data_IF_116266241784
#
_entry.id   IF_116266241784
#
_cell.length_a   1.000
_cell.length_b   1.000
_cell.length_c   1.000
_cell.angle_alpha   90.00
_cell.angle_beta   90.00
_cell.angle_gamma   90.00
#
_symmetry.space_group_name_H-M   'P 1'
#
loop_
_entity.id
_entity.type
_entity.pdbx_description
1 polymer ?
#
# COMPACT_ATOMS: atom_id res chain seq x y z
N UNK A 1 -9.58 22.29 -42.54
CA UNK A 1 -9.02 23.31 -41.29
C UNK A 1 -9.56 23.25 -40.09
N UNK A 2 -11.62 23.35 -40.18
CA UNK A 2 -12.00 24.10 -39.04
C UNK A 2 -12.05 22.18 -37.83
N UNK A 3 -11.51 20.97 -38.03
CA UNK A 3 -11.85 19.99 -37.06
C UNK A 3 -9.99 20.58 -36.41
N UNK A 4 -8.82 20.90 -37.32
CA UNK A 4 -7.35 20.74 -36.59
C UNK A 4 -7.49 22.28 -35.81
N UNK A 5 -8.59 23.15 -35.86
CA UNK A 5 -8.83 24.29 -34.78
C UNK A 5 -9.47 23.32 -33.49
N UNK A 6 -10.17 23.14 -33.14
CA UNK A 6 -10.96 21.92 -32.39
C UNK A 6 -10.35 20.52 -31.74
N UNK A 7 -9.60 20.00 -32.25
CA UNK A 7 -8.41 18.75 -31.99
C UNK A 7 -7.40 19.32 -31.17
N UNK A 8 -6.72 21.08 -31.74
CA UNK A 8 -5.63 21.68 -30.61
C UNK A 8 -6.13 21.99 -29.42
N UNK A 9 -7.18 22.45 -28.94
CA UNK A 9 -7.33 22.67 -28.04
C UNK A 9 -7.98 21.47 -26.83
N UNK A 10 -8.21 20.39 -27.39
CA UNK A 10 -8.56 19.09 -27.02
C UNK A 10 -7.30 18.25 -26.51
N UNK A 11 -6.37 18.31 -27.28
CA UNK A 11 -5.24 18.41 -26.77
C UNK A 11 -4.24 17.94 -26.04
N UNK A 12 -4.92 19.93 -25.86
CA UNK A 12 -4.41 20.47 -24.73
C UNK A 12 -4.83 19.90 -23.29
N UNK A 13 -6.02 20.22 -23.55
CA UNK A 13 -6.92 19.64 -22.33
C UNK A 13 -7.16 18.84 -21.73
N UNK A 14 -7.11 18.01 -22.72
CA UNK A 14 -7.19 16.16 -21.94
C UNK A 14 -6.73 15.69 -21.14
N UNK A 15 -4.54 15.83 -21.34
CA UNK A 15 -3.77 15.78 -20.39
C UNK A 15 -4.07 16.07 -19.40
N UNK A 16 -4.18 17.57 -19.49
CA UNK A 16 -4.53 18.58 -18.23
C UNK A 16 -5.48 18.13 -16.83
N UNK A 17 -6.91 18.06 -17.78
CA UNK A 17 -8.05 17.43 -16.85
C UNK A 17 -7.74 15.74 -16.35
N UNK A 18 -6.88 15.30 -16.90
CA UNK A 18 -6.71 14.00 -16.79
C UNK A 18 -5.61 13.91 -15.46
N UNK A 19 -4.75 15.00 -15.34
CA UNK A 19 -3.55 14.80 -14.09
C UNK A 19 -3.99 15.66 -13.17
N UNK A 20 -5.24 16.39 -13.25
CA UNK A 20 -5.98 17.38 -12.11
C UNK A 20 -6.98 16.13 -11.54
N UNK A 21 -7.79 15.40 -12.12
CA UNK A 21 -8.63 14.07 -11.46
C UNK A 21 -7.09 13.62 -10.98
N UNK A 22 -6.38 13.31 -11.15
CA UNK A 22 -5.17 12.27 -10.79
C UNK A 22 -4.60 12.84 -9.28
N UNK A 23 -4.64 14.40 -9.27
CA UNK A 23 -4.51 14.90 -8.15
C UNK A 23 -5.49 14.67 -7.19
N UNK A 24 -6.91 15.14 -7.61
CA UNK A 24 -7.92 15.57 -6.61
C UNK A 24 -8.08 13.95 -6.07
N UNK A 25 -8.20 12.92 -6.87
CA UNK A 25 -8.18 10.83 -6.06
C UNK A 25 -7.19 11.27 -5.28
N UNK A 26 -5.44 11.17 -5.34
CA UNK A 26 -4.66 11.08 -4.17
C UNK A 26 -4.86 11.99 -3.22
N UNK A 27 -5.18 13.22 -3.23
CA UNK A 27 -5.46 14.03 -1.61
C UNK A 27 -6.53 14.15 -1.20
N UNK A 28 -8.37 13.24 -1.85
CA UNK A 28 -9.13 12.97 -1.35
C UNK A 28 -8.82 11.45 -0.24
N UNK A 29 -8.18 10.53 -1.08
CA UNK A 29 -7.47 9.36 -0.13
C UNK A 29 -6.60 9.65 0.67
N UNK A 30 -5.80 10.72 0.83
CA UNK A 30 -4.82 10.92 2.07
C UNK A 30 -5.38 11.57 3.05
N UNK A 31 -6.49 12.77 2.91
CA UNK A 31 -7.27 13.29 3.53
C UNK A 31 -8.34 12.65 4.41
N UNK A 32 -9.18 11.53 3.39
CA UNK A 32 -10.45 11.04 3.87
C UNK A 32 -10.25 9.57 3.98
N UNK A 33 -8.95 8.73 3.65
CA UNK A 33 -8.49 7.39 3.60
C UNK A 33 -8.59 6.78 4.41
N UNK A 34 -9.10 5.90 4.88
CA UNK A 34 -9.11 4.51 6.57
C UNK A 34 -7.75 4.81 6.60
N UNK A 35 -7.58 4.81 7.84
CA UNK A 35 -6.38 4.93 8.81
C UNK A 35 -5.87 3.71 9.23
N UNK A 36 -4.87 2.87 8.83
CA UNK A 36 -3.87 1.69 8.88
C UNK A 36 -2.88 1.57 9.06
N UNK A 37 -2.51 1.47 10.26
CA UNK A 37 -1.02 1.19 11.08
C UNK A 37 -0.55 0.06 11.19
N UNK A 38 0.50 -0.07 10.23
CA UNK A 38 0.96 -1.86 10.13
C UNK A 38 2.77 -1.21 10.77
N UNK A 39 2.86 -2.66 11.24
CA UNK A 39 4.62 -2.41 11.69
C UNK A 39 5.12 -2.57 10.30
N UNK A 40 6.66 -2.17 10.37
CA UNK A 40 7.38 -2.35 9.47
C UNK A 40 8.33 -3.22 9.53
N UNK A 41 8.54 -4.41 8.83
CA UNK A 41 9.55 -5.63 9.09
C UNK A 41 10.90 -5.50 8.90
N UNK A 42 11.39 -4.68 7.66
CA UNK A 42 12.63 -4.50 7.38
C UNK A 42 12.50 -3.18 6.60
N UNK A 43 13.76 -2.60 6.67
CA UNK A 43 14.41 -1.33 6.13
C UNK A 43 15.69 -1.43 5.29
N UNK A 44 15.42 -1.29 4.09
CA UNK A 44 16.90 -1.01 3.42
C UNK A 44 17.24 1.05 3.13
N UNK A 45 17.85 1.80 4.50
CA UNK A 45 18.24 3.19 4.33
C UNK A 45 18.68 3.83 3.69
N UNK A 46 19.24 2.87 2.04
CA UNK A 46 19.78 3.48 0.97
C UNK A 46 19.03 2.80 -0.70
N UNK A 47 17.68 3.62 -0.90
CA UNK A 47 17.87 3.18 -2.34
C UNK A 47 18.86 4.17 -3.64
N UNK A 48 20.56 3.22 -4.06
CA UNK A 48 21.43 4.27 -4.23
C UNK A 48 20.83 4.66 -5.60
N UNK A 49 19.90 3.75 -6.23
CA UNK A 49 19.34 4.71 -7.64
C UNK A 49 18.44 5.71 -7.49
N UNK A 50 17.79 5.81 -6.49
CA UNK A 50 16.53 6.72 -6.42
C UNK A 50 16.78 8.23 -5.27
N UNK A 51 17.76 7.83 -4.89
CA UNK A 51 18.06 8.99 -3.78
C UNK A 51 17.88 8.54 -2.38
N UNK A 52 16.83 9.76 -2.07
CA UNK A 52 16.14 9.98 -0.43
C UNK A 52 15.09 9.09 -0.53
N UNK A 53 15.18 8.10 -1.31
CA UNK A 53 13.48 7.13 -0.80
C UNK A 53 14.34 6.12 0.50
N UNK A 54 13.52 5.78 1.47
CA UNK A 54 13.46 4.81 2.09
C UNK A 54 12.37 3.72 1.56
N UNK A 55 13.29 2.13 1.24
CA UNK A 55 12.79 1.30 0.82
C UNK A 55 12.33 0.05 2.21
N UNK A 56 10.80 0.20 2.51
CA UNK A 56 10.62 -1.31 3.75
C UNK A 56 9.84 -2.57 3.11
N UNK A 57 9.56 -3.36 4.13
CA UNK A 57 8.76 -4.50 4.20
C UNK A 57 7.79 -4.09 5.00
N UNK A 58 6.78 -4.45 4.72
CA UNK A 58 5.05 -3.95 5.58
C UNK A 58 5.18 -5.82 6.26
N UNK A 59 4.77 -5.22 7.64
CA UNK A 59 4.13 -7.05 8.42
C UNK A 59 2.53 -6.50 8.00
N UNK A 60 1.81 -7.77 7.40
CA UNK A 60 0.41 -7.30 7.35
C UNK A 60 -0.39 -8.22 8.47
N UNK A 61 0.64 -8.81 9.48
CA UNK A 61 -0.25 -9.31 10.42
C UNK A 61 -1.00 -9.95 10.45
N UNK A 62 -1.19 -10.98 9.55
CA UNK A 62 -1.77 -11.88 9.42
C UNK A 62 -1.72 -13.11 10.15
N UNK A 63 -2.33 -14.27 10.57
CA UNK A 63 -2.66 -15.56 10.87
C UNK A 63 -1.68 -16.36 10.81
N UNK A 64 -1.59 -16.59 9.04
CA UNK A 64 -0.54 -17.21 9.01
C UNK A 64 0.49 -16.76 8.15
N UNK A 65 1.11 -16.21 8.74
CA UNK A 65 3.11 -15.41 8.75
C UNK A 65 3.36 -16.38 7.54
N UNK A 66 3.21 -17.85 7.25
CA UNK A 66 3.78 -18.83 6.47
C UNK A 66 2.75 -18.95 5.31
N UNK A 67 1.96 -18.45 5.26
CA UNK A 67 0.16 -19.19 4.40
C UNK A 67 -0.03 -18.11 3.50
N UNK A 68 0.35 -16.80 3.74
CA UNK A 68 0.07 -15.55 2.78
C UNK A 68 0.96 -16.12 1.44
N UNK A 69 -0.23 -16.01 0.29
CA UNK A 69 0.41 -16.27 -1.01
C UNK A 69 0.75 -17.72 -0.96
N UNK A 70 0.70 -18.65 0.04
CA UNK A 70 0.46 -19.89 -0.57
C UNK A 70 -0.53 -20.98 -0.96
N UNK A 71 -0.93 -21.07 -1.98
CA UNK A 71 -1.44 -22.18 -2.93
C UNK A 71 -1.14 -22.21 -4.25
N UNK A 72 -0.41 -23.13 -4.63
CA UNK A 72 -0.13 -24.01 -5.70
C UNK A 72 0.95 -24.76 -6.31
N UNK A 73 1.20 -25.93 -5.14
CA UNK A 73 1.92 -27.24 -4.96
C UNK A 73 1.16 -28.14 -4.50
N UNK A 74 0.33 -28.17 -5.47
CA UNK A 74 -0.24 -29.55 -6.07
C UNK A 74 -0.45 -29.67 -7.36
N UNK A 75 -0.27 -30.16 -8.19
CA UNK A 75 -0.65 -31.02 -9.25
C UNK A 75 -1.03 -30.24 -10.38
N UNK A 76 0.29 -30.54 -11.91
CA UNK A 76 -0.12 -30.74 -12.90
C UNK A 76 -1.50 -29.63 -13.64
N UNK A 77 -1.26 -28.46 -13.38
CA UNK A 77 -1.63 -27.62 -14.70
C UNK A 77 -0.58 -26.43 -14.74
N UNK A 78 0.04 -26.30 -16.13
CA UNK A 78 0.63 -24.86 -16.37
C UNK A 78 -0.02 -24.00 -16.05
N UNK A 79 -0.36 -23.36 -14.80
CA UNK A 79 -0.99 -22.20 -14.78
C UNK A 79 -0.82 -21.41 -13.22
N UNK A 80 -0.01 -21.45 -12.41
CA UNK A 80 -0.03 -20.45 -11.13
C UNK A 80 0.62 -19.02 -11.81
N UNK A 81 -0.19 -18.63 -13.05
CA UNK A 81 0.07 -17.08 -13.02
C UNK A 81 -1.28 -16.22 -12.75
N UNK A 82 -2.05 -16.68 -11.82
CA UNK A 82 -2.98 -15.44 -11.40
C UNK A 82 -2.10 -14.46 -10.58
N UNK A 83 -1.44 -13.92 -11.28
CA UNK A 83 -1.58 -12.06 -10.98
C UNK A 83 -2.44 -11.53 -10.68
N UNK A 84 -3.54 -12.79 -9.77
CA UNK A 84 -5.12 -12.16 -8.98
C UNK A 84 -4.93 -10.82 -8.37
N UNK A 85 -5.89 -10.19 -7.47
CA UNK A 85 -5.97 -9.24 -6.90
C UNK A 85 -6.22 -10.05 -5.67
N UNK A 86 -5.19 -10.14 -4.90
CA UNK A 86 -5.41 -10.58 -3.72
C UNK A 86 -6.11 -9.24 -2.35
N UNK A 87 -6.53 -9.63 -1.50
CA UNK A 87 -6.87 -8.75 -0.61
C UNK A 87 -6.63 -9.11 0.95
N UNK A 88 -6.16 -8.10 1.99
CA UNK A 88 -5.93 -8.41 3.39
C UNK A 88 -7.12 -7.68 4.29
N UNK A 89 -7.79 -8.56 5.10
CA UNK A 89 -9.05 -7.62 5.62
C UNK A 89 -8.32 -7.43 6.97
N UNK A 90 -9.13 -6.59 7.36
CA UNK A 90 -8.93 -6.06 9.18
C UNK A 90 -10.03 -5.52 9.80
N UNK A 91 -10.23 -6.16 11.21
CA UNK A 91 -11.70 -6.31 12.10
C UNK A 91 -11.92 -4.62 12.50
N UNK A 92 -10.71 -3.51 12.39
CA UNK A 92 -10.57 -2.21 12.89
C UNK A 92 -9.78 -1.72 12.06
N UNK A 93 -9.78 0.03 12.06
CA UNK A 93 -8.80 1.11 11.55
C UNK A 93 -8.19 1.00 12.80
N UNK A 94 -6.56 1.92 12.76
CA UNK A 94 -5.86 2.05 13.07
C UNK A 94 -4.36 1.25 13.56
N UNK A 95 -4.34 0.90 14.24
CA UNK A 95 -2.82 0.56 14.79
C UNK A 95 -3.15 -1.46 14.78
N UNK A 96 -2.73 -2.39 13.61
CA UNK A 96 -3.32 -2.98 13.37
C UNK A 96 -2.27 -4.39 14.31
N UNK A 97 -3.03 -5.21 15.43
CA UNK A 97 -1.43 -6.24 16.15
C UNK A 97 -1.57 -7.70 15.12
N UNK A 98 -0.63 -8.15 15.86
CA UNK A 98 -0.51 -9.40 15.25
C UNK A 98 -1.50 -10.71 15.34
N UNK A 99 -1.39 -11.46 14.12
CA UNK A 99 -2.60 -11.99 13.59
C UNK A 99 -4.07 -11.73 13.81
N UNK A 100 -4.79 -10.28 13.45
CA UNK A 100 -5.55 -9.64 13.20
C UNK A 100 -6.22 -9.45 11.84
N UNK A 101 -5.15 -9.82 10.69
CA UNK A 101 -4.88 -9.43 9.14
C UNK A 101 -5.33 -11.25 8.64
N UNK A 102 -6.80 -11.01 8.26
CA UNK A 102 -7.49 -11.99 7.54
C UNK A 102 -7.57 -11.90 5.54
N UNK A 103 -6.51 -13.23 4.96
CA UNK A 103 -6.42 -13.54 3.75
C UNK A 103 -7.53 -13.63 2.96
N UNK A 104 -7.99 -12.93 2.28
CA UNK A 104 -8.76 -12.90 0.84
C UNK A 104 -8.50 -13.44 -0.50
N UNK A 105 -8.55 -14.20 -1.16
CA UNK A 105 -8.25 -15.36 -2.13
C UNK A 105 -8.87 -14.24 -3.16
N UNK A 106 -8.33 -13.60 -4.40
CA UNK A 106 -9.04 -12.91 -5.35
C UNK A 106 -10.38 -11.78 -4.86
N UNK A 107 -10.05 -11.06 -3.62
CA UNK A 107 -10.87 -10.16 -2.88
C UNK A 107 -12.11 -10.00 -3.19
N UNK A 108 -12.73 -11.98 -2.75
CA UNK A 108 -14.10 -11.92 -2.90
C UNK A 108 -14.74 -11.15 -1.92
N UNK A 109 -16.05 -10.51 -2.82
CA UNK A 109 -16.97 -9.52 -2.11
C UNK A 109 -17.63 -9.70 -1.25
N UNK A 110 -18.16 -11.12 -0.85
CA UNK A 110 -18.95 -11.59 0.13
C UNK A 110 -17.72 -11.14 1.40
N UNK A 111 -16.96 -12.11 1.80
CA UNK A 111 -15.87 -11.36 2.79
C UNK A 111 -16.00 -9.78 2.97
N UNK A 112 -15.77 -9.28 1.84
CA UNK A 112 -14.98 -7.64 2.00
C UNK A 112 -16.46 -6.88 2.18
N UNK A 113 -17.65 -7.17 2.40
CA UNK A 113 -18.77 -6.27 2.31
C UNK A 113 -19.50 -6.61 3.90
N UNK A 114 -18.90 -7.58 4.82
CA UNK A 114 -18.96 -7.78 5.97
C UNK A 114 -18.49 -6.45 6.94
N UNK A 115 -18.68 -5.90 7.46
CA UNK A 115 -18.08 -4.91 8.15
C UNK A 115 -17.93 -5.26 9.55
N UNK A 116 -18.53 -6.22 10.05
CA UNK A 116 -17.90 -7.27 11.63
C UNK A 116 -16.86 -7.31 11.20
N UNK A 117 -16.62 -8.30 10.13
CA UNK A 117 -14.94 -8.96 9.61
C UNK A 117 -14.13 -7.68 8.94
N UNK A 118 -14.15 -6.85 8.20
CA UNK A 118 -13.83 -6.54 7.09
C UNK A 118 -14.00 -4.68 7.10
N UNK A 119 -13.48 -4.13 8.64
CA UNK A 119 -13.87 -2.15 8.25
C UNK A 119 -13.19 -2.31 7.41
N UNK A 120 -11.43 -2.53 7.05
CA UNK A 120 -10.68 -1.78 6.07
C UNK A 120 -10.09 -3.08 5.05
N UNK A 121 -9.73 -2.91 3.96
CA UNK A 121 -9.06 -4.12 3.36
C UNK A 121 -7.99 -3.34 2.18
N UNK A 122 -6.72 -4.14 2.40
CA UNK A 122 -5.75 -4.00 1.55
C UNK A 122 -5.33 -4.66 0.49
N UNK A 123 -5.91 -3.94 -1.11
CA UNK A 123 -5.31 -4.86 -2.02
C UNK A 123 -4.16 -4.82 -2.56
N UNK A 124 -3.84 -6.00 -2.71
CA UNK A 124 -2.25 -5.92 -3.58
C UNK A 124 -1.96 -7.66 -4.29
N UNK A 125 -1.13 -7.64 -4.64
CA UNK A 125 -0.54 -8.56 -5.65
C UNK A 125 0.50 -9.61 -4.50
N UNK A 126 0.09 -10.92 -5.06
CA UNK A 126 1.43 -12.29 -4.35
C UNK A 126 2.31 -12.46 -5.40
N UNK A 127 3.54 -11.90 -5.01
CA UNK A 127 5.28 -11.73 -6.22
C UNK A 127 6.01 -12.83 -5.31
N UNK A 128 6.38 -13.63 -5.84
CA UNK A 128 7.38 -14.62 -5.20
C UNK A 128 6.90 -15.18 -3.73
N UNK A 129 5.30 -15.67 -3.40
CA UNK A 129 5.16 -15.87 -2.31
C UNK A 129 5.12 -14.96 -0.92
N UNK A 130 5.18 -13.54 -1.49
CA UNK A 130 4.92 -12.45 -0.68
C UNK A 130 3.60 -10.88 -1.02
N UNK A 131 3.05 -10.65 -0.36
CA UNK A 131 1.74 -10.38 -0.58
C UNK A 131 2.59 -8.68 -1.14
N UNK A 132 2.34 -7.96 -1.72
CA UNK A 132 3.05 -6.70 -2.43
C UNK A 132 2.16 -5.80 -2.74
N UNK A 133 2.02 -4.45 -2.21
CA UNK A 133 1.07 -3.10 -2.93
C UNK A 133 2.44 -2.33 -3.48
N UNK A 134 1.76 -1.38 -4.32
CA UNK A 134 2.73 -0.56 -4.89
C UNK A 134 3.21 0.56 -4.41
N UNK A 135 2.91 0.59 -3.04
CA UNK A 135 3.36 1.94 -1.98
C UNK A 135 4.61 1.86 -1.42
N UNK A 136 5.68 0.86 -1.94
CA UNK A 136 6.40 -0.04 -0.29
C UNK A 136 7.74 1.32 -0.62
N UNK A 137 7.54 2.66 -1.01
CA UNK A 137 8.92 3.59 -1.00
C UNK A 137 8.28 4.92 0.15
N UNK A 138 9.27 5.41 0.96
CA UNK A 138 8.34 7.19 1.69
C UNK A 138 9.95 7.65 1.31
N UNK A 139 9.51 8.99 0.63
CA UNK A 139 10.75 10.35 0.64
C UNK A 139 11.07 10.35 2.19
N UNK A 140 12.44 10.60 1.87
CA UNK A 140 12.88 11.17 3.27
C UNK A 140 13.89 12.63 2.63
N UNK A 141 13.60 13.68 3.95
CA UNK A 141 14.14 15.09 3.12
C UNK A 141 15.88 14.36 3.41
N UNK A 142 16.66 15.05 2.92
CA UNK A 142 18.03 15.05 3.25
C UNK A 142 18.70 15.55 4.19
N UNK A 143 18.29 16.48 4.39
CA UNK A 143 18.36 17.45 6.24
C UNK A 143 18.11 16.51 7.34
N UNK A 144 17.24 15.82 7.14
CA UNK A 144 16.82 14.92 8.50
C UNK A 144 17.03 13.10 8.04
N UNK A 145 17.57 12.91 6.87
CA UNK A 145 17.85 11.32 6.23
C UNK A 145 19.04 10.64 7.70
N UNK A 146 20.24 11.71 7.68
CA UNK A 146 21.06 11.05 8.64
C UNK A 146 20.15 10.49 10.34
N UNK A 147 19.07 11.59 10.78
CA UNK A 147 18.64 11.15 12.12
C UNK A 147 17.65 10.14 11.97
N UNK A 148 16.69 9.77 11.10
CA UNK A 148 16.04 8.75 10.56
C UNK A 148 16.80 7.68 10.47
N UNK A 149 17.84 7.57 9.58
CA UNK A 149 18.78 6.18 9.75
C UNK A 149 19.28 5.55 11.14
N UNK A 150 19.84 6.74 11.77
CA UNK A 150 20.28 6.72 12.99
C UNK A 150 18.96 5.69 13.97
N UNK A 151 17.79 6.36 13.75
CA UNK A 151 16.24 6.25 14.55
C UNK A 151 15.99 4.41 14.31
N UNK A 152 16.08 4.37 12.89
CA UNK A 152 15.95 3.22 12.11
C UNK A 152 16.16 1.97 12.88
N UNK A 153 17.84 2.26 13.39
CA UNK A 153 18.76 1.42 13.73
C UNK A 153 18.03 0.98 14.99
N UNK A 154 17.50 1.55 15.73
CA UNK A 154 17.08 1.20 17.37
C UNK A 154 15.63 1.17 17.74
N UNK A 155 15.30 1.22 16.82
CA UNK A 155 13.65 2.05 17.03
C UNK A 155 12.65 0.46 16.14
N UNK A 156 11.45 0.27 16.56
CA UNK A 156 10.70 -0.10 15.95
C UNK A 156 9.49 0.69 15.15
N UNK A 157 9.52 0.63 13.81
CA UNK A 157 8.71 1.86 13.34
C UNK A 157 7.48 1.19 12.64
N UNK A 158 6.31 1.72 12.48
CA UNK A 158 4.89 1.69 12.37
C UNK A 158 5.14 2.34 10.67
N UNK A 159 4.08 2.01 10.09
CA UNK A 159 3.96 3.10 8.72
C UNK A 159 2.25 3.56 9.03
N UNK A 160 1.78 4.69 8.62
CA UNK A 160 0.21 4.79 8.57
C UNK A 160 0.06 5.09 7.33
N UNK A 161 -1.09 3.84 6.70
CA UNK A 161 -1.94 3.97 5.61
C UNK A 161 -2.93 4.72 5.22
N UNK A 162 -3.09 5.35 4.59
CA UNK A 162 -4.28 6.10 4.27
C UNK A 162 -4.98 4.96 2.92
N UNK A 163 -6.24 4.43 3.36
CA UNK A 163 -6.90 3.55 2.54
C UNK A 163 -8.14 3.72 1.57
N UNK A 164 -8.23 3.83 0.63
CA UNK A 164 -9.33 3.98 -0.44
C UNK A 164 -10.21 3.19 -0.19
N UNK A 165 -11.89 3.23 -0.78
CA UNK A 165 -12.70 2.53 -0.83
C UNK A 165 -12.35 1.15 -1.67
N UNK A 166 -11.39 0.93 -2.69
CA UNK A 166 -11.43 0.30 -3.77
C UNK A 166 -9.87 -1.04 -3.09
N UNK A 167 -9.39 -0.23 -1.67
CA UNK A 167 -8.56 -0.88 -1.15
C UNK A 167 -7.20 -0.52 -1.28
N UNK A 168 -6.89 0.34 -2.28
CA UNK A 168 -5.34 1.03 -2.39
C UNK A 168 -5.15 1.55 -1.51
N UNK A 169 -3.92 1.66 -1.09
CA UNK A 169 -2.92 2.35 -0.21
C UNK A 169 -2.23 3.58 -0.39
N UNK A 170 -2.09 4.52 0.20
CA UNK A 170 -0.82 5.90 0.33
C UNK A 170 -0.34 5.68 1.42
N UNK A 171 1.23 5.62 1.23
CA UNK A 171 1.94 5.80 2.48
C UNK A 171 1.38 7.52 2.58
N UNK A 172 1.49 7.51 4.25
CA UNK A 172 0.85 8.97 4.59
C UNK A 172 2.40 9.30 5.48
N UNK A 173 2.25 8.45 6.49
CA UNK A 173 3.54 8.64 7.66
C UNK A 173 4.25 7.63 8.28
N UNK A 174 5.42 7.72 8.48
CA UNK A 174 5.79 6.98 9.71
C UNK A 174 5.82 7.17 10.75
N UNK A 175 5.38 5.95 11.69
CA UNK A 175 4.92 6.47 12.78
C UNK A 175 6.69 5.83 13.99
N UNK A 176 6.87 6.18 15.27
CA UNK A 176 7.96 5.78 15.93
C UNK A 176 7.11 5.34 17.18
N UNK A 177 7.49 4.37 17.82
CA UNK A 177 6.83 3.95 19.44
C UNK A 177 6.61 5.04 20.19
N UNK A 178 7.34 6.02 20.14
CA UNK A 178 6.86 7.55 20.95
C UNK A 178 5.63 8.09 20.52
N UNK A 179 5.35 8.04 19.26
CA UNK A 179 3.84 8.06 18.64
C UNK A 179 4.40 9.44 17.96
N UNK A 180 5.52 10.22 17.61
CA UNK A 180 6.06 10.73 17.01
C UNK A 180 5.74 10.30 15.50
N UNK A 181 5.34 10.94 14.58
CA UNK A 181 4.82 11.15 13.45
C UNK A 181 5.78 11.73 12.41
N UNK A 182 6.31 11.18 11.15
CA UNK A 182 7.41 11.96 10.11
C UNK A 182 6.97 12.40 8.98
#
# INVERSE_FOLDING_TARGET
MKIFKLILPVALVLPILFFVSEIITLEFTKTRGKELILPITGYDPRDLLSGHYLQYNIGFQTEEVSGVCKRQKNEILNQSNTDGKNCICYPHLGRIYENEGLFVEDCNEETLKDKGLCKVYLRGTCKYGRFKIDNERFYVNEEKALEYEKRLRKEKVHIRLKVDQEGNAITDSLIWEDGSSL
#
